data_IF_625729326361
#
_entry.id   IF_625729326361
#
_cell.length_a   1.000
_cell.length_b   1.000
_cell.length_c   1.000
_cell.angle_alpha   90.00
_cell.angle_beta   90.00
_cell.angle_gamma   90.00
#
_symmetry.space_group_name_H-M   'P 1'
#
loop_
_entity.id
_entity.type
_entity.pdbx_description
1 polymer ?
#
# COMPACT_ATOMS: atom_id res chain seq x y z
N UNK A 1 25.92 -7.00 0.66
CA UNK A 1 24.82 -8.00 0.33
C UNK A 1 24.13 -8.11 -1.18
N UNK A 2 24.34 -8.91 -1.85
CA UNK A 2 23.15 -8.76 -3.23
C UNK A 2 21.58 -8.92 -3.08
N UNK A 3 21.32 -7.96 -3.26
CA UNK A 3 19.85 -7.21 -3.41
C UNK A 3 18.99 -7.30 -4.61
N UNK A 4 17.83 -7.83 -4.52
CA UNK A 4 17.11 -8.01 -5.56
C UNK A 4 15.70 -7.01 -5.11
N UNK A 5 15.27 -5.74 -6.16
CA UNK A 5 14.64 -5.08 -5.95
C UNK A 5 13.33 -5.62 -7.69
N UNK A 6 12.08 -6.18 -7.08
CA UNK A 6 11.64 -6.74 -7.91
C UNK A 6 10.49 -5.50 -8.66
N UNK A 7 10.67 -5.07 -9.74
CA UNK A 7 10.16 -3.73 -10.50
C UNK A 7 10.12 -4.04 -11.87
N UNK A 8 9.12 -3.82 -12.39
CA UNK A 8 9.22 -3.80 -14.31
C UNK A 8 9.59 -2.89 -14.60
N UNK A 9 10.03 -1.75 -14.03
CA UNK A 9 11.29 -0.92 -14.95
C UNK A 9 12.01 -0.47 -13.94
N UNK A 10 13.21 -0.01 -14.25
CA UNK A 10 14.98 0.55 -13.78
C UNK A 10 14.21 1.80 -13.55
N UNK A 11 14.02 2.73 -14.61
CA UNK A 11 13.61 3.81 -14.66
C UNK A 11 12.94 4.75 -14.12
N UNK A 12 11.92 4.05 -13.04
CA UNK A 12 10.81 4.96 -12.09
C UNK A 12 11.77 5.06 -11.01
N UNK A 13 11.08 6.37 -10.56
CA UNK A 13 12.03 7.01 -9.28
C UNK A 13 12.45 5.89 -8.15
N UNK A 14 11.17 5.41 -7.96
CA UNK A 14 11.52 4.74 -6.68
C UNK A 14 12.17 3.44 -6.53
N UNK A 15 12.32 3.07 -7.99
CA UNK A 15 13.05 2.29 -7.95
C UNK A 15 14.77 2.48 -8.51
N UNK A 16 14.69 3.42 -8.95
CA UNK A 16 16.30 4.33 -9.22
C UNK A 16 17.03 4.65 -8.06
N UNK A 17 16.04 5.35 -7.03
CA UNK A 17 16.20 5.95 -5.76
C UNK A 17 16.56 4.55 -5.06
N UNK A 18 15.95 3.64 -4.89
CA UNK A 18 16.12 2.09 -4.11
C UNK A 18 17.77 1.55 -4.51
N UNK A 19 17.91 1.35 -5.64
CA UNK A 19 19.32 0.72 -6.64
C UNK A 19 19.99 2.43 -5.93
N UNK A 20 19.97 2.90 -6.43
CA UNK A 20 21.20 4.55 -5.68
C UNK A 20 21.69 3.98 -4.30
N UNK A 21 20.35 4.16 -3.53
CA UNK A 21 20.65 3.82 -2.23
C UNK A 21 21.51 2.91 -1.51
N UNK A 22 21.28 1.68 -2.26
CA UNK A 22 21.81 0.24 -1.98
C UNK A 22 23.15 0.59 -2.84
N UNK A 23 23.11 0.95 -3.80
CA UNK A 23 25.19 1.18 -4.07
C UNK A 23 25.67 1.56 -3.44
N UNK A 24 24.99 2.99 -3.18
CA UNK A 24 25.51 3.72 -2.41
C UNK A 24 26.51 3.07 -1.10
N UNK A 25 26.14 2.30 -0.36
CA UNK A 25 25.93 1.28 0.50
C UNK A 25 26.92 0.35 0.51
N UNK A 26 27.32 0.37 -0.73
CA UNK A 26 28.05 -1.18 -1.17
C UNK A 26 27.92 -2.24 -1.33
N UNK A 27 26.26 -2.47 -1.94
CA UNK A 27 25.02 -3.63 -2.36
C UNK A 27 25.40 -3.78 -3.28
N UNK A 28 25.37 -5.15 -3.83
CA UNK A 28 25.65 -5.16 -5.18
C UNK A 28 23.51 -5.10 -5.43
N UNK A 29 23.22 -4.49 -6.52
CA UNK A 29 22.11 -4.23 -6.65
C UNK A 29 21.12 -4.72 -8.09
N UNK A 30 20.27 -5.68 -7.98
CA UNK A 30 19.70 -6.42 -9.55
C UNK A 30 18.35 -5.58 -9.12
N UNK A 31 17.56 -4.93 -10.25
CA UNK A 31 16.56 -4.83 -10.61
C UNK A 31 15.96 -5.92 -11.47
N UNK A 32 14.93 -6.55 -11.00
CA UNK A 32 14.14 -7.80 -11.59
C UNK A 32 12.75 -7.72 -11.84
N UNK A 33 12.78 -7.32 -13.21
CA UNK A 33 10.95 -7.48 -13.61
C UNK A 33 10.45 -8.85 -13.13
N UNK A 34 10.11 -8.88 -12.54
CA UNK A 34 8.85 -10.00 -11.66
C UNK A 34 8.06 -10.84 -12.61
N UNK A 35 7.51 -9.88 -13.71
CA UNK A 35 6.52 -10.58 -14.89
C UNK A 35 7.20 -11.55 -15.75
N UNK A 36 8.68 -11.37 -16.10
CA UNK A 36 9.79 -12.06 -16.95
C UNK A 36 10.49 -13.33 -16.11
N UNK A 37 10.26 -13.83 -14.67
CA UNK A 37 10.62 -14.62 -14.21
C UNK A 37 9.80 -15.75 -14.13
N UNK A 38 10.82 -17.18 -14.76
CA UNK A 38 10.06 -18.33 -14.37
C UNK A 38 10.45 -19.03 -13.08
N UNK A 39 9.40 -19.41 -12.50
CA UNK A 39 8.89 -20.39 -11.11
C UNK A 39 9.32 -21.93 -11.38
N UNK A 40 10.26 -22.28 -11.31
CA UNK A 40 10.54 -23.51 -11.50
C UNK A 40 9.69 -24.29 -9.65
N UNK A 41 9.00 -25.96 -9.65
CA UNK A 41 8.97 -26.10 -8.50
C UNK A 41 8.67 -27.66 -8.35
N UNK A 42 9.71 -28.06 -8.18
CA UNK A 42 9.86 -29.69 -7.89
C UNK A 42 10.38 -29.80 -6.55
N UNK A 43 10.37 -31.31 -6.49
CA UNK A 43 10.22 -31.85 -4.41
C UNK A 43 11.32 -31.68 -4.48
N UNK A 44 11.63 -30.56 -3.27
CA UNK A 44 12.83 -30.56 -2.66
C UNK A 44 14.23 -29.53 -3.73
N UNK A 45 13.40 -28.91 -4.43
CA UNK A 45 14.25 -28.13 -5.58
C UNK A 45 13.31 -26.99 -5.73
N UNK A 46 13.40 -25.89 -5.25
CA UNK A 46 12.67 -25.05 -5.42
C UNK A 46 13.74 -24.01 -6.39
N UNK A 47 13.63 -23.52 -7.79
CA UNK A 47 13.99 -22.37 -8.45
C UNK A 47 13.66 -21.52 -9.08
N UNK A 48 14.29 -20.34 -9.65
CA UNK A 48 13.69 -19.12 -10.28
C UNK A 48 14.90 -18.76 -11.12
N UNK A 49 14.26 -18.55 -12.91
CA UNK A 49 14.81 -17.92 -13.65
C UNK A 49 14.79 -16.11 -14.02
N UNK A 50 15.25 -15.94 -14.46
CA UNK A 50 15.00 -14.46 -15.05
C UNK A 50 16.16 -14.41 -16.62
N UNK A 51 15.06 -14.13 -17.57
CA UNK A 51 15.95 -13.96 -18.52
C UNK A 51 16.87 -15.26 -19.23
N UNK A 52 16.25 -16.50 -19.08
CA UNK A 52 17.22 -17.55 -19.00
C UNK A 52 18.09 -17.95 -17.87
N UNK A 53 18.57 -16.88 -17.12
CA UNK A 53 19.37 -17.23 -15.98
C UNK A 53 18.97 -17.47 -14.40
N UNK A 54 19.81 -18.65 -14.16
CA UNK A 54 19.24 -18.64 -12.68
C UNK A 54 19.66 -17.78 -11.45
N UNK A 55 18.62 -17.83 -10.48
CA UNK A 55 18.53 -16.64 -9.77
C UNK A 55 19.42 -17.00 -8.24
N UNK A 56 20.27 -16.82 -8.35
CA UNK A 56 20.88 -17.23 -6.94
C UNK A 56 21.61 -16.37 -6.02
N UNK A 57 21.72 -16.81 -4.66
CA UNK A 57 22.54 -16.34 -3.71
C UNK A 57 22.16 -14.61 -3.58
N UNK A 58 21.14 -14.50 -3.57
CA UNK A 58 20.33 -13.33 -3.01
C UNK A 58 20.13 -13.08 -1.58
N UNK A 59 20.55 -12.31 -0.89
CA UNK A 59 20.75 -12.10 0.64
C UNK A 59 19.29 -11.36 0.87
N UNK A 60 18.87 -10.57 0.12
CA UNK A 60 17.48 -10.18 0.68
C UNK A 60 16.50 -9.07 -1.17
N UNK A 61 15.44 -9.57 -0.66
CA UNK A 61 14.70 -8.76 -1.69
C UNK A 61 13.47 -7.94 -1.55
N UNK A 62 13.14 -6.56 -1.80
CA UNK A 62 12.52 -5.33 -1.87
C UNK A 62 11.34 -5.42 -2.97
N UNK A 63 10.25 -5.44 -2.44
CA UNK A 63 9.00 -5.58 -3.51
C UNK A 63 8.29 -3.91 -3.97
N UNK A 64 8.43 -4.19 -5.67
CA UNK A 64 7.97 -2.75 -5.84
C UNK A 64 7.00 -3.36 -6.91
N UNK A 65 6.17 -4.05 -6.47
CA UNK A 65 4.84 -4.93 -6.92
C UNK A 65 3.48 -4.05 -7.16
N UNK A 66 3.03 -3.67 -7.84
CA UNK A 66 1.77 -2.88 -8.58
C UNK A 66 0.70 -3.43 -8.62
N UNK A 67 -0.07 -2.98 -8.51
CA UNK A 67 -1.59 -3.18 -7.91
C UNK A 67 -2.30 -4.65 -9.25
N UNK A 68 -1.91 -3.75 -10.32
CA UNK A 68 -2.14 -4.81 -11.70
C UNK A 68 -1.86 -6.25 -11.85
N UNK A 69 -0.12 -6.22 -10.78
CA UNK A 69 0.26 -7.26 -10.97
C UNK A 69 0.42 -8.29 -10.03
N UNK A 70 -0.58 -7.68 -8.99
CA UNK A 70 -0.19 -8.42 -7.51
C UNK A 70 -0.23 -9.77 -7.47
N UNK A 71 -0.80 -10.73 -8.40
CA UNK A 71 -0.68 -12.42 -8.16
C UNK A 71 0.53 -12.85 -8.74
N UNK A 72 1.09 -12.39 -9.73
CA UNK A 72 2.39 -12.41 -10.50
C UNK A 72 3.22 -12.49 -9.63
N UNK A 73 3.33 -10.99 -9.04
CA UNK A 73 4.50 -10.47 -8.51
C UNK A 73 4.72 -10.90 -7.10
N UNK A 74 3.73 -11.61 -6.05
CA UNK A 74 3.67 -11.99 -5.03
C UNK A 74 3.82 -13.41 -5.62
N UNK A 75 3.84 -14.28 -6.12
CA UNK A 75 3.83 -15.79 -6.19
C UNK A 75 5.56 -15.95 -6.35
N UNK A 76 5.99 -14.73 -7.60
CA UNK A 76 7.47 -14.66 -7.42
C UNK A 76 8.28 -14.26 -6.22
N UNK A 77 7.68 -13.33 -5.23
CA UNK A 77 8.18 -13.16 -3.91
C UNK A 77 8.01 -13.87 -2.99
N UNK A 78 7.00 -14.58 -3.02
CA UNK A 78 6.82 -16.08 -2.13
C UNK A 78 7.81 -16.80 -2.50
N UNK A 79 8.42 -17.13 -4.13
CA UNK A 79 9.31 -18.15 -4.30
C UNK A 79 10.77 -17.87 -3.25
N UNK A 80 10.86 -16.65 -3.53
CA UNK A 80 12.31 -16.07 -2.63
C UNK A 80 12.17 -16.17 -1.42
N UNK A 81 11.13 -15.88 -0.83
CA UNK A 81 10.82 -16.34 0.63
C UNK A 81 11.13 -17.66 0.60
N UNK A 82 10.63 -18.54 0.14
CA UNK A 82 10.87 -20.00 0.17
C UNK A 82 12.30 -20.32 0.03
N UNK A 83 13.00 -19.88 -1.03
CA UNK A 83 14.67 -19.87 -1.11
C UNK A 83 15.30 -19.32 0.29
N UNK A 84 14.85 -18.82 0.72
CA UNK A 84 15.08 -18.62 2.14
C UNK A 84 15.96 -16.87 1.96
N UNK A 85 15.44 -16.34 1.20
CA UNK A 85 15.68 -14.65 0.56
C UNK A 85 15.17 -13.96 1.99
N UNK A 86 15.94 -13.27 2.65
CA UNK A 86 14.91 -11.89 2.86
C UNK A 86 14.08 -10.58 2.40
N UNK A 87 12.46 -11.22 2.81
CA UNK A 87 11.96 -10.28 2.42
C UNK A 87 11.64 -8.86 2.89
N UNK A 88 11.73 -7.67 2.50
CA UNK A 88 11.37 -6.15 2.73
C UNK A 88 9.69 -6.55 3.20
N UNK A 89 9.16 -6.54 2.53
CA UNK A 89 7.37 -7.04 2.56
C UNK A 89 7.32 -8.26 2.43
N UNK A 90 6.56 -8.72 3.46
CA UNK A 90 6.06 -10.48 3.00
C UNK A 90 4.99 -10.46 2.13
N UNK A 91 5.07 -11.56 1.32
CA UNK A 91 3.98 -11.78 -0.19
C UNK A 91 2.76 -11.41 0.43
N UNK A 92 2.60 -12.10 1.57
CA UNK A 92 1.28 -12.29 2.13
C UNK A 92 0.59 -10.74 2.69
N UNK A 93 1.54 -10.34 3.43
CA UNK A 93 1.58 -8.97 3.93
C UNK A 93 0.81 -8.44 2.38
N UNK A 94 1.71 -8.04 1.44
CA UNK A 94 1.11 -7.34 0.45
C UNK A 94 -0.19 -8.18 -0.13
N UNK A 95 -0.52 -9.25 -0.34
CA UNK A 95 -1.77 -9.78 -0.77
C UNK A 95 -2.85 -9.27 0.24
N UNK A 96 -2.96 -9.27 1.48
CA UNK A 96 -3.96 -8.84 2.40
C UNK A 96 -4.09 -7.20 2.14
N UNK A 97 -3.00 -5.82 2.12
CA UNK A 97 -3.22 -4.91 1.89
C UNK A 97 -3.24 -4.70 0.26
N UNK A 98 -3.35 -5.26 -0.68
CA UNK A 98 -3.86 -5.13 -2.07
C UNK A 98 -5.81 -5.35 -2.20
N UNK A 99 -6.29 -6.12 -1.05
CA UNK A 99 -7.39 -6.56 -1.07
C UNK A 99 -8.05 -5.85 -0.19
N UNK A 100 -8.80 -4.50 -0.50
CA UNK A 100 -9.36 -3.44 0.02
C UNK A 100 -10.50 -4.13 1.32
N UNK A 101 -11.14 -4.75 1.05
CA UNK A 101 -12.37 -5.26 1.78
C UNK A 101 -11.61 -6.27 2.85
N UNK A 102 -10.43 -6.91 2.67
CA UNK A 102 -9.85 -7.54 3.93
C UNK A 102 -9.14 -6.49 4.70
N UNK A 103 -8.52 -5.71 3.76
CA UNK A 103 -7.93 -4.07 4.87
C UNK A 103 -8.74 -3.83 5.63
N UNK A 104 -9.58 -3.42 5.22
CA UNK A 104 -10.55 -2.99 6.07
C UNK A 104 -11.18 -3.62 7.29
N UNK A 105 -11.23 -4.88 7.12
CA UNK A 105 -11.97 -5.45 7.74
C UNK A 105 -10.84 -6.09 8.95
N UNK A 106 -9.71 -6.39 8.83
CA UNK A 106 -7.99 -6.58 9.38
C UNK A 106 -7.84 -4.77 10.09
N UNK A 107 -8.34 -3.94 9.34
CA UNK A 107 -7.99 -2.35 10.23
C UNK A 107 -9.30 -2.46 11.52
N UNK A 108 -10.12 -2.76 11.11
CA UNK A 108 -11.17 -2.44 12.06
C UNK A 108 -11.19 -3.47 13.49
N UNK A 109 -10.86 -4.95 13.34
CA UNK A 109 -10.43 -5.84 14.07
C UNK A 109 -9.20 -4.88 14.81
N UNK A 110 -8.15 -4.77 14.63
CA UNK A 110 -7.29 -4.15 15.23
C UNK A 110 -7.31 -2.85 16.08
N UNK A 111 -8.58 -2.37 15.85
CA UNK A 111 -9.14 -1.12 16.94
C UNK A 111 -8.80 -0.23 16.10
N UNK A 112 -8.63 0.42 14.28
CA UNK A 112 -8.59 1.44 14.60
C UNK A 112 -9.70 1.77 13.45
N UNK A 113 -9.32 3.21 13.77
CA UNK A 113 -10.74 4.18 13.09
C UNK A 113 -10.54 4.12 11.53
N UNK A 114 -12.09 4.45 10.86
CA UNK A 114 -12.09 4.10 10.26
C UNK A 114 -12.94 4.83 9.26
N UNK A 115 -13.26 5.39 8.48
CA UNK A 115 -14.61 5.78 7.69
C UNK A 115 -15.40 4.21 8.02
N UNK A 116 -17.13 4.75 8.15
CA UNK A 116 -18.16 4.21 8.29
C UNK A 116 -18.09 3.37 6.84
N UNK A 117 -18.18 1.90 6.35
CA UNK A 117 -17.91 1.23 5.27
C UNK A 117 -18.69 0.20 5.39
N UNK A 118 -19.88 0.06 4.48
CA UNK A 118 -20.10 -0.78 3.85
C UNK A 118 -20.04 -1.83 2.82
N UNK A 119 -20.09 -2.91 2.49
CA UNK A 119 -19.92 -3.98 1.41
C UNK A 119 -21.11 -4.30 1.13
N UNK A 120 -21.65 -4.67 0.18
CA UNK A 120 -22.86 -5.21 -0.18
C UNK A 120 -22.62 -6.05 -1.62
N UNK A 121 -23.48 -7.15 -1.61
CA UNK A 121 -23.56 -7.92 -2.97
C UNK A 121 -24.71 -7.81 -3.36
N UNK A 122 -25.74 -7.34 -2.66
CA UNK A 122 -27.00 -7.45 -3.18
C UNK A 122 -27.97 -6.20 -2.41
N UNK A 123 -28.43 -5.67 -3.72
CA UNK A 123 -28.78 -4.40 -3.74
C UNK A 123 -30.39 -3.88 -3.21
N UNK A 124 -31.28 -4.43 -2.94
CA UNK A 124 -32.44 -4.32 -2.78
C UNK A 124 -32.55 -3.66 -1.27
N UNK A 125 -31.61 -3.07 -0.44
CA UNK A 125 -31.74 -2.60 0.36
C UNK A 125 -30.87 -1.47 0.81
N UNK A 126 -30.91 -1.14 -0.55
CA UNK A 126 -29.54 0.50 -0.25
C UNK A 126 -30.05 1.37 0.45
N UNK A 127 -31.68 1.60 0.58
CA UNK A 127 -32.05 3.35 1.23
C UNK A 127 -31.58 2.68 2.87
N UNK A 128 -31.40 1.15 3.53
CA UNK A 128 -31.32 1.20 4.43
C UNK A 128 -29.16 1.07 4.85
N UNK A 129 -28.76 0.81 3.94
CA UNK A 129 -27.35 1.13 4.12
C UNK A 129 -27.01 2.39 4.13
N UNK A 130 -27.71 3.02 3.02
CA UNK A 130 -27.47 4.63 3.03
C UNK A 130 -27.93 5.18 4.44
N UNK A 131 -28.93 4.98 4.95
CA UNK A 131 -29.12 5.16 6.53
C UNK A 131 -28.54 4.86 7.35
N UNK A 132 -27.87 3.39 7.31
CA UNK A 132 -26.59 3.33 8.23
C UNK A 132 -25.05 3.43 8.37
N UNK A 133 -25.05 4.28 7.05
CA UNK A 133 -23.71 5.07 6.85
C UNK A 133 -23.73 6.61 7.56
N UNK A 134 -25.17 7.11 7.71
CA UNK A 134 -25.54 8.04 8.34
C UNK A 134 -26.11 9.17 7.27
N UNK A 135 -26.57 8.51 5.77
CA UNK A 135 -27.21 9.36 5.19
C UNK A 135 -26.04 9.96 4.07
N UNK A 136 -26.30 11.07 3.25
CA UNK A 136 -25.46 11.40 2.16
C UNK A 136 -25.00 12.50 2.92
N UNK A 137 -23.49 13.47 2.15
CA UNK A 137 -23.15 12.71 1.45
C UNK A 137 -21.95 11.68 1.64
N UNK A 138 -22.03 10.65 0.39
CA UNK A 138 -21.31 9.03 0.34
C UNK A 138 -20.12 9.17 -0.37
N UNK A 139 -19.32 8.31 -0.54
CA UNK A 139 -18.33 7.90 -1.14
C UNK A 139 -18.51 6.38 -1.57
N UNK A 140 -18.65 6.23 -2.89
CA UNK A 140 -18.77 4.36 -3.79
C UNK A 140 -17.24 4.81 -4.22
N UNK A 141 -17.18 3.49 -4.06
CA UNK A 141 -15.63 2.88 -4.53
C UNK A 141 -15.88 1.46 -5.54
N UNK A 142 -15.15 1.07 -6.67
CA UNK A 142 -14.67 -0.21 -7.13
C UNK A 142 -13.85 -0.94 -5.73
N UNK A 143 -13.93 -2.38 -5.60
CA UNK A 143 -12.82 -2.76 -5.08
C UNK A 143 -11.59 -3.18 -5.99
N UNK A 144 -11.77 -3.01 -7.26
CA UNK A 144 -10.59 -2.94 -7.89
C UNK A 144 -10.06 -2.16 -8.33
N UNK A 145 -10.65 -0.73 -8.24
CA UNK A 145 -9.95 0.73 -8.91
C UNK A 145 -8.82 0.84 -8.37
N UNK A 146 -7.76 1.53 -9.06
CA UNK A 146 -6.65 2.11 -8.52
C UNK A 146 -6.26 3.37 -9.03
N UNK A 147 -5.36 4.80 -8.03
CA UNK A 147 -5.28 5.64 -8.19
C UNK A 147 -7.02 7.06 -8.20
N UNK A 148 -7.53 6.44 -7.77
CA UNK A 148 -8.76 7.09 -7.51
C UNK A 148 -9.71 7.08 -8.69
N UNK A 149 -9.53 5.74 -9.48
CA UNK A 149 -10.20 5.52 -10.97
C UNK A 149 -11.65 4.87 -9.94
N UNK A 150 -12.74 5.01 -10.25
CA UNK A 150 -13.88 4.43 -10.08
C UNK A 150 -14.32 4.57 -8.43
N UNK A 151 -14.24 5.83 -8.19
CA UNK A 151 -14.50 6.69 -6.80
C UNK A 151 -14.99 7.95 -7.25
N UNK A 152 -16.66 7.68 -6.63
CA UNK A 152 -17.71 8.47 -6.76
C UNK A 152 -18.06 9.58 -5.92
N UNK A 153 -18.21 10.32 -5.60
CA UNK A 153 -19.06 11.35 -4.56
C UNK A 153 -20.38 11.36 -4.70
N UNK A 154 -21.36 11.10 -4.22
CA UNK A 154 -22.62 11.02 -4.28
C UNK A 154 -22.88 12.29 -3.23
N UNK A 155 -23.38 13.15 -3.58
CA UNK A 155 -23.70 14.23 -2.72
C UNK A 155 -25.44 14.08 -1.84
N UNK A 156 -26.20 13.11 -3.13
CA UNK A 156 -26.99 12.91 -2.35
C UNK A 156 -27.97 11.84 -2.45
N UNK A 157 -28.85 11.19 -1.64
CA UNK A 157 -29.29 9.97 -1.41
C UNK A 157 -29.76 9.44 -2.42
N UNK A 158 -30.48 10.26 -3.42
CA UNK A 158 -30.68 9.75 -5.10
C UNK A 158 -29.60 9.49 -5.68
N UNK A 159 -28.80 10.84 -5.74
CA UNK A 159 -27.36 10.27 -6.69
C UNK A 159 -26.83 8.86 -5.76
N UNK A 160 -26.54 8.77 -4.75
CA UNK A 160 -26.15 7.63 -4.23
C UNK A 160 -26.84 6.17 -4.31
N UNK A 161 -28.20 6.55 -4.60
CA UNK A 161 -28.68 5.04 -4.91
C UNK A 161 -28.40 4.75 -6.66
N UNK A 162 -29.09 5.74 -7.85
CA UNK A 162 -28.12 5.85 -9.00
C UNK A 162 -27.01 5.43 -9.24
N UNK A 163 -26.34 5.40 -8.45
CA UNK A 163 -24.38 5.57 -8.33
C UNK A 163 -24.29 3.52 -8.43
N UNK A 164 -24.95 3.24 -6.84
CA UNK A 164 -25.23 2.12 -6.37
C UNK A 164 -25.82 0.79 -7.41
N UNK A 165 -27.34 1.25 -8.30
CA UNK A 165 -27.53 0.74 -9.13
C UNK A 165 -27.16 0.55 -10.43
N UNK A 166 -26.16 1.44 -10.77
CA UNK A 166 -25.36 1.30 -11.68
C UNK A 166 -24.46 0.60 -11.88
N UNK A 167 -23.56 0.58 -10.79
CA UNK A 167 -22.56 -0.13 -10.30
C UNK A 167 -23.13 -1.63 -10.19
N UNK A 168 -24.10 -1.88 -9.94
CA UNK A 168 -24.63 -3.70 -9.45
C UNK A 168 -24.94 -4.12 -10.85
N UNK A 169 -25.49 -2.98 -11.89
CA UNK A 169 -26.26 -3.39 -13.33
C UNK A 169 -24.82 -4.06 -14.16
N UNK A 170 -23.75 -3.69 -13.64
CA UNK A 170 -22.45 -3.32 -14.60
C UNK A 170 -21.47 -4.77 -13.51
N UNK A 171 -22.55 -5.52 -12.55
CA UNK A 171 -21.55 -6.47 -11.66
C UNK A 171 -20.49 -6.07 -11.32
N UNK A 172 -20.35 -4.84 -10.70
CA UNK A 172 -19.19 -4.62 -10.37
C UNK A 172 -19.24 -4.50 -8.67
N UNK A 173 -18.24 -4.96 -7.95
CA UNK A 173 -17.85 -4.81 -6.76
C UNK A 173 -17.99 -3.74 -6.14
N UNK A 174 -18.50 -3.58 -5.38
CA UNK A 174 -18.54 -1.65 -4.72
C UNK A 174 -18.27 -1.63 -2.98
N UNK A 175 -17.56 -0.71 -2.78
CA UNK A 175 -18.04 -0.85 -1.32
C UNK A 175 -18.98 1.30 -1.31
N UNK A 176 -19.36 1.24 -0.42
CA UNK A 176 -19.94 2.35 0.11
C UNK A 176 -19.23 2.86 1.75
N UNK A 177 -18.79 4.08 1.46
CA UNK A 177 -18.32 4.38 2.36
C UNK A 177 -19.05 6.01 2.82
N UNK A 178 -18.75 6.28 4.31
CA UNK A 178 -19.30 7.88 5.15
C UNK A 178 -18.26 9.12 3.87
N UNK A 179 -19.01 10.09 3.49
CA UNK A 179 -18.10 11.64 3.59
C UNK A 179 -17.69 12.09 4.53
N UNK A 180 -16.25 12.25 4.67
CA UNK A 180 -15.75 12.76 5.72
C UNK A 180 -15.42 14.21 5.58
N UNK A 181 -16.48 15.35 5.89
CA UNK A 181 -16.32 16.51 5.19
C UNK A 181 -15.14 18.06 5.97
N UNK A 182 -14.77 16.72 6.73
CA UNK A 182 -13.81 17.85 8.13
C UNK A 182 -12.34 17.27 7.35
N UNK A 183 -12.06 16.72 6.34
CA UNK A 183 -10.85 16.13 5.56
C UNK A 183 -10.70 17.54 4.47
N UNK A 184 -11.54 18.10 4.08
CA UNK A 184 -11.46 18.96 3.22
C UNK A 184 -10.68 18.75 1.81
N UNK A 185 -11.33 17.58 1.36
CA UNK A 185 -10.53 17.35 -0.02
C UNK A 185 -8.87 16.58 0.24
N UNK A 186 -8.48 16.82 1.63
CA UNK A 186 -7.28 16.99 1.58
C UNK A 186 -7.25 14.67 2.51
N UNK A 187 -5.78 14.74 2.61
CA UNK A 187 -5.53 13.52 3.18
C UNK A 187 -4.04 13.54 3.58
N UNK A 188 -3.59 12.87 4.70
CA UNK A 188 -2.21 12.62 5.02
C UNK A 188 -1.98 11.18 5.00
N UNK A 189 -0.47 11.18 4.36
CA UNK A 189 0.18 10.07 3.79
C UNK A 189 1.33 10.21 5.24
N UNK A 190 1.17 8.89 5.42
CA UNK A 190 2.73 8.59 6.89
C UNK A 190 3.39 7.42 6.11
N UNK A 191 4.95 7.90 5.94
CA UNK A 191 5.33 6.49 5.30
C UNK A 191 6.15 5.76 6.53
N UNK A 192 5.71 4.39 6.64
CA UNK A 192 6.56 3.61 7.34
C UNK A 192 7.72 2.68 6.99
N UNK A 193 8.64 2.46 7.92
CA UNK A 193 9.59 1.60 7.52
C UNK A 193 9.97 0.96 9.20
N UNK A 194 10.16 0.04 9.23
CA UNK A 194 10.53 -1.05 10.52
C UNK A 194 9.80 -0.86 11.65
N UNK A 195 8.23 -0.22 11.67
CA UNK A 195 7.51 -0.12 12.97
C UNK A 195 8.12 1.69 13.03
N UNK A 196 8.28 2.60 12.27
CA UNK A 196 8.85 4.06 12.90
C UNK A 196 8.33 5.16 11.77
N UNK A 197 7.53 6.29 12.24
CA UNK A 197 7.26 7.29 10.84
C UNK A 197 8.27 7.67 10.22
N UNK A 198 8.78 7.66 9.11
CA UNK A 198 9.91 7.86 8.61
C UNK A 198 9.68 9.58 7.80
N UNK A 199 8.50 9.35 7.40
CA UNK A 199 8.35 10.82 6.88
C UNK A 199 6.55 10.83 6.47
N UNK A 200 5.99 11.92 6.05
CA UNK A 200 4.43 12.80 6.36
C UNK A 200 4.34 14.08 5.60
N UNK A 201 3.30 13.23 4.62
CA UNK A 201 3.04 14.44 3.83
C UNK A 201 1.22 14.89 3.75
N UNK A 202 0.69 15.92 3.30
CA UNK A 202 -0.51 15.98 3.36
C UNK A 202 -0.66 16.51 1.83
N UNK A 203 -1.84 15.86 1.34
CA UNK A 203 -1.92 15.62 0.07
C UNK A 203 -3.20 16.62 -0.04
N UNK A 204 -3.39 17.42 -1.06
CA UNK A 204 -4.61 18.10 -1.18
C UNK A 204 -5.08 18.65 -2.07
N UNK A 205 -6.60 18.11 -2.96
CA UNK A 205 -6.84 18.20 -4.06
C UNK A 205 -6.81 19.56 -4.47
N UNK A 206 -6.99 19.86 -5.64
CA UNK A 206 -7.31 20.19 -6.71
C UNK A 206 -8.93 21.30 -6.62
N UNK A 207 -9.03 22.55 -6.52
CA UNK A 207 -10.74 23.36 -6.60
C UNK A 207 -10.84 22.43 -7.21
N UNK A 208 -12.36 21.98 -6.43
CA UNK A 208 -13.35 21.20 -7.30
C UNK A 208 -13.48 19.46 -7.12
N UNK A 209 -12.38 19.07 -6.61
CA UNK A 209 -12.02 17.86 -6.91
C UNK A 209 -11.59 17.46 -4.89
N UNK A 210 -12.49 16.48 -4.57
CA UNK A 210 -12.48 16.18 -3.28
C UNK A 210 -11.50 14.68 -2.91
N UNK A 211 -11.06 14.26 -4.66
CA UNK A 211 -9.78 13.43 -4.02
C UNK A 211 -8.60 14.30 -4.10
N UNK A 212 -7.54 14.00 -3.29
CA UNK A 212 -5.81 14.57 -3.17
C UNK A 212 -4.87 13.58 -3.47
N UNK A 213 -5.15 12.73 -4.89
CA UNK A 213 -3.93 12.41 -5.30
C UNK A 213 -3.69 13.29 -5.98
N UNK A 214 -1.89 13.15 -5.65
CA UNK A 214 -0.89 13.78 -6.88
C UNK A 214 -0.94 13.75 -8.12
N UNK A 215 -1.26 12.46 -8.91
CA UNK A 215 -1.11 11.81 -9.78
C UNK A 215 -2.66 12.76 -10.73
N UNK A 216 -3.40 13.60 -9.85
CA UNK A 216 -4.31 13.77 -10.55
C UNK A 216 -4.44 16.12 -10.06
N UNK A 217 -3.00 16.07 -9.83
CA UNK A 217 -2.40 16.91 -9.97
C UNK A 217 -2.88 18.46 -8.52
N UNK A 218 -3.14 17.36 -7.69
CA UNK A 218 -2.88 17.55 -6.24
C UNK A 218 -1.75 18.03 -5.62
N UNK A 219 -1.49 18.95 -4.62
CA UNK A 219 -0.44 19.36 -3.92
C UNK A 219 0.25 18.38 -3.18
N UNK A 220 1.53 18.65 -2.68
CA UNK A 220 1.75 17.84 -1.04
C UNK A 220 2.57 18.59 -0.66
N UNK A 221 2.42 18.49 0.65
CA UNK A 221 3.37 19.63 1.88
C UNK A 221 3.71 18.78 3.13
N UNK A 222 5.19 19.21 3.58
CA UNK A 222 5.05 18.28 4.85
C UNK A 222 4.16 18.61 6.20
N UNK A 223 4.55 17.57 6.53
CA UNK A 223 3.02 17.91 7.92
C UNK A 223 3.77 17.26 8.98
N UNK A 224 3.83 17.64 9.94
CA UNK A 224 4.52 17.08 11.67
C UNK A 224 3.11 16.32 12.08
N UNK A 225 3.16 15.09 11.88
CA UNK A 225 2.12 13.85 12.87
C UNK A 225 2.01 14.36 14.09
N UNK A 226 0.67 14.29 14.55
CA UNK A 226 0.12 14.13 16.18
C UNK A 226 0.56 12.93 16.72
N UNK A 227 0.47 13.13 18.17
CA UNK A 227 0.50 11.67 18.38
C UNK A 227 -0.85 10.37 18.52
N UNK A 228 -1.48 10.77 18.30
CA UNK A 228 -2.77 9.82 17.87
C UNK A 228 -2.75 9.24 16.26
N UNK A 229 -2.08 10.57 15.19
CA UNK A 229 -1.49 9.93 13.93
C UNK A 229 -0.88 9.26 14.16
N UNK A 230 0.47 9.69 14.36
CA UNK A 230 1.60 8.59 14.43
C UNK A 230 1.44 7.23 15.14
N UNK A 231 0.70 7.25 15.90
CA UNK A 231 0.03 5.90 16.63
C UNK A 231 -1.10 4.94 15.68
N UNK A 232 -1.86 5.35 15.17
CA UNK A 232 -2.42 5.09 14.26
C UNK A 232 -2.28 4.66 12.72
N UNK A 233 -1.16 5.16 12.29
CA UNK A 233 -0.24 4.97 10.90
C UNK A 233 0.53 3.49 11.15
N UNK A 234 1.05 3.67 12.62
CA UNK A 234 2.42 2.32 12.82
C UNK A 234 1.80 1.31 13.20
N UNK A 235 0.41 1.51 14.12
CA UNK A 235 -0.89 0.13 14.24
C UNK A 235 -1.59 -0.27 12.84
N UNK A 236 -1.53 0.51 12.36
CA UNK A 236 -2.46 0.09 10.78
C UNK A 236 -0.85 -0.81 9.90
N UNK A 237 0.08 -0.12 9.75
CA UNK A 237 1.34 -1.01 9.04
C UNK A 237 1.30 -2.51 9.81
N UNK A 238 1.65 -2.37 11.14
CA UNK A 238 1.86 -3.70 12.22
C UNK A 238 0.29 -4.23 11.94
N UNK A 239 -0.68 -3.97 11.78
CA UNK A 239 -1.71 -5.15 11.36
C UNK A 239 -2.10 -6.02 10.04
N UNK A 240 -1.31 -5.03 9.18
CA UNK A 240 -1.62 -5.24 8.09
C UNK A 240 -0.11 -6.27 7.69
N UNK A 241 0.94 -6.36 8.62
CA UNK A 241 2.31 -7.11 8.84
C UNK A 241 3.35 -6.26 7.39
N UNK A 242 3.23 -5.54 7.25
CA UNK A 242 3.69 -4.65 6.84
C UNK A 242 5.13 -3.95 7.11
N UNK A 243 6.51 -3.83 6.80
CA UNK A 243 7.25 -3.41 7.49
C UNK A 243 7.76 -1.98 6.74
N UNK A 244 7.63 -1.87 5.17
CA UNK A 244 7.56 -0.48 4.58
C UNK A 244 6.30 -0.62 3.75
N UNK A 245 5.54 0.62 4.38
CA UNK A 245 3.93 0.85 4.57
C UNK A 245 3.98 2.23 3.89
N UNK A 246 2.94 2.90 3.33
CA UNK A 246 2.44 4.32 3.16
C UNK A 246 0.42 4.03 3.52
N UNK A 247 0.86 4.68 4.76
CA UNK A 247 -0.46 4.49 5.47
C UNK A 247 -1.38 5.69 5.01
N UNK A 248 -2.51 6.04 4.39
CA UNK A 248 -3.17 7.10 4.10
C UNK A 248 -4.30 7.37 5.22
N UNK A 249 -4.66 8.54 6.05
CA UNK A 249 -5.48 8.50 6.69
C UNK A 249 -6.43 10.13 6.06
N UNK A 250 -7.53 10.27 6.74
CA UNK A 250 -8.34 11.61 6.99
C UNK A 250 -8.06 12.18 8.10
N UNK A 251 -8.24 13.56 8.35
CA UNK A 251 -8.08 14.18 9.72
C UNK A 251 -9.97 14.44 10.01
N UNK A 252 -10.52 13.73 10.80
CA UNK A 252 -12.12 14.42 11.60
C UNK A 252 -11.96 14.42 12.90
N UNK A 253 -13.04 15.02 13.44
CA UNK A 253 -13.46 15.24 14.60
C UNK A 253 -13.24 14.36 15.88
N UNK A 254 -13.30 12.59 15.16
CA UNK A 254 -13.07 11.93 16.08
C UNK A 254 -12.04 11.39 15.88
N UNK A 255 -10.70 12.13 15.45
CA UNK A 255 -9.92 11.51 15.11
C UNK A 255 -9.04 10.85 13.62
N UNK A 256 -8.04 10.59 13.76
CA UNK A 256 -7.61 10.37 12.46
C UNK A 256 -8.12 8.97 11.79
N UNK A 257 -8.61 8.29 10.57
CA UNK A 257 -9.49 7.89 10.14
C UNK A 257 -9.09 6.81 8.96
N UNK A 258 -8.25 5.73 8.88
CA UNK A 258 -7.35 4.96 8.10
C UNK A 258 -8.39 4.77 6.75
N UNK A 259 -7.56 5.30 5.60
CA UNK A 259 -8.11 4.77 4.38
C UNK A 259 -7.74 3.33 3.81
N UNK A 260 -6.35 3.86 3.84
CA UNK A 260 -5.73 2.23 2.80
C UNK A 260 -3.90 2.47 3.78
N UNK A 261 -3.66 1.13 3.59
CA UNK A 261 -2.28 0.91 3.62
C UNK A 261 -1.67 0.39 2.19
N UNK A 262 -0.58 1.36 1.96
CA UNK A 262 0.32 0.72 0.67
C UNK A 262 1.01 -0.09 0.88
N UNK A 263 1.58 -1.11 0.16
CA UNK A 263 2.50 -1.70 0.47
C UNK A 263 3.60 -1.70 -0.08
N UNK A 264 3.46 -1.03 -1.05
CA UNK A 264 4.20 -0.17 -2.06
C UNK A 264 4.15 1.45 -2.56
N UNK A 265 4.40 2.05 -1.60
CA UNK A 265 4.49 3.46 -1.58
C UNK A 265 5.22 4.04 -2.11
N UNK A 266 4.75 5.16 -2.92
CA UNK A 266 6.00 6.04 -3.78
C UNK A 266 6.84 6.57 -3.37
N UNK A 267 7.80 7.00 -3.82
CA UNK A 267 9.21 7.01 -3.06
C UNK A 267 8.90 9.13 -3.49
N UNK A 268 8.59 9.53 -4.46
CA UNK A 268 9.09 10.84 -5.00
C UNK A 268 8.59 11.58 -4.40
N UNK A 269 6.80 11.68 -3.95
CA UNK A 269 6.15 12.54 -3.29
C UNK A 269 6.71 12.92 -1.98
N UNK A 270 6.82 11.65 -1.38
CA UNK A 270 7.54 11.78 0.04
C UNK A 270 9.12 12.32 0.19
N UNK A 271 10.13 11.82 -1.03
CA UNK A 271 11.28 12.52 -0.93
C UNK A 271 11.35 14.08 -1.32
N UNK A 272 10.48 14.32 -2.06
CA UNK A 272 10.38 15.51 -2.45
C UNK A 272 9.66 16.50 -1.03
N UNK A 273 9.09 15.93 -1.19
CA UNK A 273 7.68 16.85 0.54
C UNK A 273 8.73 16.87 1.12
N UNK A 274 9.56 15.99 1.83
CA UNK A 274 9.97 15.67 2.88
C UNK A 274 11.88 16.29 2.59
N UNK A 275 12.26 16.17 1.68
CA UNK A 275 13.64 16.42 1.21
C UNK A 275 14.65 15.35 2.07
N UNK A 276 14.13 14.01 2.77
CA UNK A 276 14.47 13.30 3.46
C UNK A 276 14.86 12.01 2.77
N UNK A 277 15.71 11.03 2.56
CA UNK A 277 16.27 10.39 2.18
C UNK A 277 15.55 8.59 2.84
N UNK A 278 14.43 8.27 1.84
CA UNK A 278 13.61 7.61 2.73
C UNK A 278 13.91 6.29 1.76
N UNK A 279 14.66 6.34 0.38
CA UNK A 279 15.56 5.04 -0.03
C UNK A 279 16.75 4.27 1.07
N UNK A 280 17.00 5.37 1.21
CA UNK A 280 18.36 5.10 2.26
C UNK A 280 17.93 4.54 3.45
N UNK A 281 16.70 4.80 4.09
CA UNK A 281 16.00 4.31 5.37
C UNK A 281 15.37 2.67 5.32
N UNK A 282 14.99 2.78 3.92
CA UNK A 282 14.87 0.98 3.59
C UNK A 282 15.75 0.39 3.34
N UNK A 283 16.83 0.77 3.06
CA UNK A 283 18.38 0.25 2.94
C UNK A 283 18.57 -0.18 4.49
N UNK A 284 18.69 0.68 4.70
CA UNK A 284 19.53 0.66 6.79
C UNK A 284 18.13 -0.63 7.11
N UNK A 285 17.29 -0.25 6.90
CA UNK A 285 16.41 -1.32 7.42
C UNK A 285 16.47 -3.17 7.05
N UNK A 286 16.70 -3.06 5.57
CA UNK A 286 16.64 -4.32 4.98
C UNK A 286 18.15 -5.11 5.59
N UNK A 287 19.17 -4.17 5.60
CA UNK A 287 20.62 -4.22 6.32
C UNK A 287 20.68 -5.41 7.63
N UNK A 288 19.98 -4.34 8.80
CA UNK A 288 19.76 -4.65 10.36
C UNK A 288 18.95 -5.84 10.08
N UNK A 289 18.42 -6.15 9.73
CA UNK A 289 16.93 -7.34 9.63
C UNK A 289 17.56 -8.62 9.17
N UNK A 290 18.25 -8.54 8.09
CA UNK A 290 19.45 -9.79 7.35
C UNK A 290 20.16 -9.97 8.17
N UNK A 291 21.30 -9.33 9.32
CA UNK A 291 22.09 -9.74 9.75
C UNK A 291 21.35 -9.80 10.77
N UNK A 292 20.00 -9.50 11.78
CA UNK A 292 19.58 -10.09 12.52
C UNK A 292 19.00 -11.84 12.21
N UNK A 293 18.65 -12.28 10.81
CA UNK A 293 18.25 -13.07 10.17
C UNK A 293 19.31 -14.09 10.17
N UNK A 294 20.55 -13.42 9.91
CA UNK A 294 21.62 -14.74 10.19
C UNK A 294 22.31 -15.00 11.53
N UNK A 295 22.05 -14.19 11.94
CA UNK A 295 22.31 -14.62 13.38
C UNK A 295 21.90 -15.89 14.15
N UNK A 296 20.17 -15.46 13.83
CA UNK A 296 19.67 -16.54 14.60
C UNK A 296 20.02 -17.85 13.85
N UNK A 297 20.05 -18.26 12.76
CA UNK A 297 20.67 -19.31 12.36
C UNK A 297 21.65 -19.84 12.49
N UNK A 298 22.62 -19.03 13.29
CA UNK A 298 23.75 -19.43 13.42
C UNK A 298 23.83 -20.01 15.30
N UNK A 299 23.15 -19.80 15.06
CA UNK A 299 22.33 -19.85 17.35
C UNK A 299 21.29 -20.79 17.55
N UNK A 300 20.86 -21.72 15.95
CA UNK A 300 19.82 -22.69 16.48
C UNK A 300 21.00 -23.94 15.61
#
# INVERSE_FOLDING_TARGET
MKLAILSRKSDLYSTRRLKEAGEERGHEVHVIDHLQCDIMIEQNALAMYYQGQKLTDYDAVIPRIGASVTFYGTAVLRQFEMMDVFSANRSIAITRSRDKLRSLQMLAAAGLDLPKTAFTNYSKEEKQIIQNLGGAPLIVKLLEGTQGLGVVLAETIKAAKSVIEAFHGLKARIIVQEFIKEAKASDIRAFIVDGEVVGAMKRTGKEGEFRSNLHRGGSAELIRLKRSEKAAAIKAATAMGLHIAGVDMLQSDRGPLILEVNSSPGLEGIETATEKDIAGKIIEFVERNYQNKRGRKKNA
#
